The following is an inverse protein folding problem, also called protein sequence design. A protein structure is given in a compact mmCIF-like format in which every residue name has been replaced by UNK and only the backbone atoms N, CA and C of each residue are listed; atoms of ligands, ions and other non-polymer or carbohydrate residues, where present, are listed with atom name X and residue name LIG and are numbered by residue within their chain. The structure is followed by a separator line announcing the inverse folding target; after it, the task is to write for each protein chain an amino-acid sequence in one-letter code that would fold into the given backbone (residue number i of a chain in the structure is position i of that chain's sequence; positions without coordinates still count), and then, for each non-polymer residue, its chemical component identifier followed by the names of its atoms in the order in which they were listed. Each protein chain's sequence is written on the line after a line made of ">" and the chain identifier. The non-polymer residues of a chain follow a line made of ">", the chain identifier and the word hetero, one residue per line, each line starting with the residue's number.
data_IF_981286682264
#
_entry.id   IF_981286682264
#
_cell.length_a   1.000
_cell.length_b   1.000
_cell.length_c   1.000
_cell.angle_alpha   90.00
_cell.angle_beta   90.00
_cell.angle_gamma   90.00
#
_symmetry.space_group_name_H-M   'P 1'
#
loop_
_entity.id
_entity.type
_entity.pdbx_description
1 polymer ?
#
# COMPACT_ATOMS: atom_id res chain seq x y z
N UNK A 1 -6.20 26.54 -25.41
CA UNK A 1 -5.41 26.19 -23.86
C UNK A 1 -5.31 26.97 -22.75
N UNK A 2 -5.12 28.37 -22.86
CA UNK A 2 -5.44 29.14 -21.38
C UNK A 2 -6.45 28.98 -21.14
N UNK A 3 -8.03 28.67 -21.93
CA UNK A 3 -9.07 29.21 -20.99
C UNK A 3 -9.39 27.90 -20.08
N UNK A 4 -9.15 26.77 -20.88
CA UNK A 4 -9.15 25.55 -20.01
C UNK A 4 -8.49 25.18 -18.88
N UNK A 5 -6.98 25.70 -19.28
CA UNK A 5 -6.32 25.74 -17.41
C UNK A 5 -7.12 26.39 -16.77
N UNK A 6 -7.65 27.76 -16.71
CA UNK A 6 -8.51 28.98 -16.29
C UNK A 6 -9.62 28.25 -15.37
N UNK A 7 -10.31 27.28 -16.03
CA UNK A 7 -10.99 26.82 -15.40
C UNK A 7 -11.29 25.90 -14.48
N UNK A 8 -9.99 25.08 -14.97
CA UNK A 8 -9.62 23.74 -14.28
C UNK A 8 -9.40 24.33 -12.55
N UNK A 9 -8.86 25.84 -12.87
CA UNK A 9 -7.87 26.11 -11.65
C UNK A 9 -8.75 27.48 -10.77
N UNK A 10 -9.38 27.62 -11.33
CA UNK A 10 -11.51 28.45 -10.53
C UNK A 10 -12.07 27.28 -9.85
N UNK A 11 -12.03 25.91 -10.56
CA UNK A 11 -12.86 24.44 -10.40
C UNK A 11 -12.08 24.58 -9.05
N UNK A 12 -10.92 24.21 -9.25
CA UNK A 12 -9.58 23.58 -7.71
C UNK A 12 -9.96 24.32 -6.59
N UNK A 13 -9.89 25.79 -6.90
CA UNK A 13 -10.20 27.03 -5.92
C UNK A 13 -11.41 26.87 -5.44
N UNK A 14 -12.98 26.84 -5.91
CA UNK A 14 -13.68 26.68 -5.62
C UNK A 14 -14.17 25.59 -4.64
N UNK A 15 -13.62 24.25 -5.50
CA UNK A 15 -13.89 22.97 -4.37
C UNK A 15 -12.89 23.33 -2.95
N UNK A 16 -11.57 23.57 -3.03
CA UNK A 16 -11.23 23.76 -1.86
C UNK A 16 -11.62 24.73 -0.93
N UNK A 17 -12.11 26.17 -1.41
CA UNK A 17 -12.74 27.15 -0.12
C UNK A 17 -14.65 25.93 -0.23
N UNK A 18 -14.92 25.37 -0.67
CA UNK A 18 -15.77 24.57 -0.50
C UNK A 18 -16.09 23.42 0.44
N UNK A 19 -14.79 22.85 0.25
CA UNK A 19 -14.95 21.52 1.68
C UNK A 19 -13.95 22.06 2.45
N UNK A 20 -12.99 23.13 3.06
CA UNK A 20 -12.95 23.91 3.88
C UNK A 20 -13.95 24.76 4.67
N UNK A 21 -15.24 25.23 4.30
CA UNK A 21 -16.13 25.69 4.66
C UNK A 21 -17.04 25.10 5.14
N UNK A 22 -17.53 24.05 4.57
CA UNK A 22 -18.69 23.74 4.89
C UNK A 22 -18.45 21.71 5.07
N UNK A 23 -17.17 21.36 5.14
CA UNK A 23 -17.23 19.64 5.15
C UNK A 23 -16.41 19.50 6.32
N UNK A 24 -15.41 20.54 6.82
CA UNK A 24 -14.86 20.13 8.03
C UNK A 24 -14.40 18.60 7.92
N UNK A 25 -14.23 18.26 7.55
CA UNK A 25 -13.56 17.02 7.40
C UNK A 25 -12.70 16.76 8.90
N UNK A 26 -13.23 15.60 9.81
CA UNK A 26 -13.05 14.90 10.63
C UNK A 26 -13.05 13.77 10.46
N UNK A 27 -11.87 13.09 11.11
CA UNK A 27 -11.96 11.37 11.39
C UNK A 27 -13.08 10.97 12.02
N UNK A 28 -13.99 9.71 11.58
CA UNK A 28 -14.94 9.15 12.76
C UNK A 28 -14.08 8.31 13.42
N UNK A 29 -13.88 8.69 14.57
CA UNK A 29 -13.71 7.30 15.47
C UNK A 29 -15.08 6.50 16.17
N UNK A 30 -15.01 5.78 15.14
CA UNK A 30 -15.96 4.26 15.59
C UNK A 30 -14.71 3.42 15.70
N UNK A 31 -15.72 2.60 16.79
CA UNK A 31 -14.96 0.81 17.02
C UNK A 31 -15.51 0.50 15.57
N UNK A 32 -14.78 -0.38 14.98
CA UNK A 32 -14.76 -0.91 14.14
C UNK A 32 -15.55 -2.57 14.65
N UNK A 33 -15.54 -3.18 15.94
CA UNK A 33 -16.26 -3.97 15.89
C UNK A 33 -16.65 -3.89 17.57
N UNK A 34 -17.73 -4.18 17.06
CA UNK A 34 -19.14 -3.65 18.98
C UNK A 34 -18.20 -4.78 19.95
N UNK A 35 -18.41 -4.89 21.34
CA UNK A 35 -17.98 -5.76 22.51
C UNK A 35 -19.85 -5.63 22.59
N UNK A 36 -20.66 -5.00 22.63
CA UNK A 36 -21.92 -5.66 23.02
C UNK A 36 -22.60 -6.81 21.57
N UNK A 37 -22.19 -7.13 20.57
CA UNK A 37 -22.59 -8.22 20.07
C UNK A 37 -21.59 -9.64 20.49
N UNK A 38 -20.32 -9.30 21.43
CA UNK A 38 -20.12 -10.48 22.43
C UNK A 38 -20.75 -10.60 23.06
N UNK A 39 -21.17 -9.81 24.30
CA UNK A 39 -21.62 -9.73 25.71
C UNK A 39 -22.88 -8.43 25.86
N UNK A 40 -24.05 -8.97 25.76
CA UNK A 40 -24.72 -7.19 25.87
C UNK A 40 -24.24 -6.82 27.54
N UNK A 41 -24.17 -5.61 27.18
CA UNK A 41 -23.91 -4.54 28.06
C UNK A 41 -22.08 -4.59 28.77
N UNK A 42 -21.44 -5.23 27.60
CA UNK A 42 -19.82 -5.12 27.92
C UNK A 42 -19.59 -3.31 27.59
N UNK A 43 -19.76 -2.60 26.48
CA UNK A 43 -19.86 -1.30 26.36
C UNK A 43 -19.97 -0.04 27.54
N UNK A 44 -21.15 -1.23 28.15
CA UNK A 44 -21.44 0.15 29.13
C UNK A 44 -21.20 -0.49 31.00
N UNK A 45 -20.66 -1.46 30.73
CA UNK A 45 -20.42 -1.92 32.32
C UNK A 45 -18.76 -0.63 32.82
N UNK A 46 -20.02 0.53 33.00
CA UNK A 46 -19.10 1.79 33.65
C UNK A 46 -18.86 1.89 34.68
N UNK A 47 -18.48 0.23 35.64
CA UNK A 47 -17.54 0.38 37.06
C UNK A 47 -16.11 0.00 36.32
N UNK A 48 -15.13 0.69 36.38
CA UNK A 48 -13.49 0.42 36.14
C UNK A 48 -12.91 -0.45 37.41
N UNK A 49 -13.04 -1.79 37.26
CA UNK A 49 -12.42 -2.33 38.16
C UNK A 49 -10.78 -2.80 37.65
N UNK A 50 -9.83 -1.91 38.87
CA UNK A 50 -8.58 -2.33 38.52
C UNK A 50 -7.51 -3.92 38.63
N UNK A 51 -9.14 -4.72 39.19
CA UNK A 51 -9.00 -6.12 39.56
C UNK A 51 -9.09 -7.08 37.97
N UNK A 52 -9.38 -6.60 37.26
CA UNK A 52 -8.85 -6.92 35.77
C UNK A 52 -7.88 -6.70 34.86
N UNK A 53 -7.21 -5.27 35.07
CA UNK A 53 -6.24 -4.67 34.67
C UNK A 53 -5.07 -5.75 35.22
N UNK A 54 -4.96 -6.12 36.51
CA UNK A 54 -4.25 -7.07 37.79
C UNK A 54 -4.29 -8.21 36.82
N UNK A 55 -5.45 -8.77 36.76
CA UNK A 55 -5.70 -10.38 36.69
C UNK A 55 -4.88 -10.41 34.86
N UNK A 56 -5.05 -9.58 33.97
CA UNK A 56 -4.32 -9.16 32.87
C UNK A 56 -2.35 -9.22 33.13
N UNK A 57 -2.33 -8.35 33.87
CA UNK A 57 -0.76 -8.20 34.01
C UNK A 57 -0.25 -9.53 34.61
N UNK A 58 -0.98 -9.89 35.14
CA UNK A 58 -0.66 -11.35 36.62
C UNK A 58 -0.52 -12.69 35.49
N UNK A 59 -1.25 -12.98 34.39
CA UNK A 59 -1.20 -14.40 33.70
C UNK A 59 -0.28 -15.01 33.32
N UNK A 60 1.19 -15.27 33.89
CA UNK A 60 2.07 -15.81 33.26
C UNK A 60 2.21 -16.82 32.24
N UNK A 61 1.46 -17.58 32.43
CA UNK A 61 1.55 -18.77 31.22
C UNK A 61 0.31 -19.44 30.39
N UNK A 62 0.33 -19.70 28.99
CA UNK A 62 -0.84 -19.59 28.10
C UNK A 62 -0.30 -21.42 27.50
N UNK A 63 0.99 -21.50 27.83
CA UNK A 63 1.24 -22.33 26.79
C UNK A 63 1.40 -23.67 26.93
N UNK A 64 1.09 -24.08 28.34
CA UNK A 64 1.01 -25.20 29.14
C UNK A 64 -0.32 -26.56 28.96
N UNK A 65 -1.74 -25.53 28.68
CA UNK A 65 -3.02 -26.57 28.74
C UNK A 65 -3.85 -26.31 27.46
N UNK A 66 -3.26 -25.57 26.17
CA UNK A 66 -3.90 -26.11 24.88
C UNK A 66 -3.28 -26.88 24.37
N UNK A 67 -3.29 -28.23 24.40
CA UNK A 67 -3.08 -28.99 23.79
C UNK A 67 -4.15 -30.40 23.44
N UNK A 68 -5.38 -30.07 23.77
CA UNK A 68 -6.65 -30.41 23.62
C UNK A 68 -7.39 -30.51 22.00
N UNK A 69 -6.95 -29.50 21.00
CA UNK A 69 -7.36 -28.77 19.85
C UNK A 69 -6.35 -28.88 18.91
N UNK A 70 -7.02 -29.32 17.27
CA UNK A 70 -6.14 -28.78 16.12
C UNK A 70 -5.83 -27.43 16.03
N UNK A 71 -6.32 -26.14 16.80
CA UNK A 71 -6.10 -24.93 16.65
C UNK A 71 -5.28 -24.46 17.81
N UNK A 72 -4.87 -24.79 18.94
CA UNK A 72 -4.56 -24.61 20.36
C UNK A 72 -3.16 -23.72 19.62
N UNK A 73 -2.15 -23.71 19.19
CA UNK A 73 -1.24 -23.43 19.16
C UNK A 73 -1.34 -22.06 18.33
N UNK A 74 -1.84 -21.97 17.46
CA UNK A 74 -2.71 -20.93 17.08
C UNK A 74 -3.33 -19.97 17.97
N UNK A 75 -4.19 -20.24 18.81
CA UNK A 75 -4.78 -19.85 19.72
C UNK A 75 -4.10 -19.26 20.66
N UNK A 76 -2.86 -19.72 21.47
CA UNK A 76 -1.97 -19.29 22.16
C UNK A 76 -1.01 -18.55 21.94
N UNK A 77 -1.09 -18.36 20.83
CA UNK A 77 -0.25 -17.42 20.26
C UNK A 77 -0.60 -16.53 19.64
N UNK A 78 -1.90 -16.19 19.43
CA UNK A 78 -2.93 -14.66 19.37
C UNK A 78 -3.71 -14.82 21.14
N UNK A 79 -3.37 -15.79 22.04
CA UNK A 79 -3.76 -14.95 23.38
C UNK A 79 -2.57 -14.17 24.12
N UNK A 80 -1.26 -14.80 23.71
CA UNK A 80 -0.35 -14.53 24.21
C UNK A 80 0.63 -13.13 23.60
N UNK A 81 -0.52 -12.70 22.38
CA UNK A 81 0.34 -11.72 21.41
C UNK A 81 -1.10 -10.48 22.14
N UNK A 82 -2.44 -11.20 22.27
CA UNK A 82 -3.66 -10.23 23.24
C UNK A 82 -3.17 -9.72 24.27
N UNK A 83 -2.78 -10.42 24.75
CA UNK A 83 -2.25 -10.49 26.61
C UNK A 83 -1.02 -9.12 26.64
N UNK A 84 0.11 -9.52 25.60
CA UNK A 84 1.39 -8.58 26.06
C UNK A 84 0.93 -7.30 25.42
N UNK A 85 0.18 -7.05 24.07
CA UNK A 85 -0.71 -6.24 24.10
C UNK A 85 -1.41 -5.11 25.04
N UNK A 86 -2.15 -6.20 25.64
CA UNK A 86 -3.02 -5.56 26.89
C UNK A 86 -2.46 -4.86 27.85
N UNK A 87 -1.30 -5.96 28.49
CA UNK A 87 -0.39 -5.42 29.25
C UNK A 87 0.30 -4.02 28.98
N UNK A 88 0.86 -3.84 27.92
CA UNK A 88 1.44 -2.91 27.39
C UNK A 88 0.68 -1.70 27.64
N UNK A 89 -0.78 -1.65 27.40
CA UNK A 89 -1.48 -0.29 27.35
C UNK A 89 -2.13 -0.29 28.57
N UNK A 90 -2.88 -1.38 29.60
CA UNK A 90 -2.48 -1.30 30.51
C UNK A 90 -1.53 -0.18 31.69
N UNK A 91 -0.50 -0.78 31.40
CA UNK A 91 0.77 0.41 32.14
C UNK A 91 0.68 1.09 31.21
N UNK A 92 0.09 1.75 30.08
CA UNK A 92 0.14 3.03 29.60
C UNK A 92 -0.79 4.30 30.49
N UNK A 93 -2.03 3.60 30.05
CA UNK A 93 -3.02 4.12 30.78
C UNK A 93 -3.98 2.94 31.41
N UNK A 94 -4.07 2.65 32.62
CA UNK A 94 -4.95 1.87 32.99
C UNK A 94 -6.64 2.21 32.85
N UNK A 95 -7.07 3.21 32.37
CA UNK A 95 -8.87 3.25 31.48
C UNK A 95 -8.64 2.90 30.06
N UNK A 96 -7.67 2.70 29.55
CA UNK A 96 -7.70 2.18 27.83
C UNK A 96 -8.93 1.73 27.27
N UNK A 97 -9.51 0.78 28.62
CA UNK A 97 -10.87 0.13 27.87
C UNK A 97 -11.95 0.90 28.07
N UNK A 98 -11.76 1.89 28.93
CA UNK A 98 -13.05 3.29 29.17
C UNK A 98 -12.83 4.41 28.34
N UNK A 99 -12.10 4.73 27.26
CA UNK A 99 -10.99 6.22 27.10
C UNK A 99 -12.85 7.36 26.82
N UNK A 100 -13.17 8.25 27.81
CA UNK A 100 -13.22 9.23 27.43
C UNK A 100 -12.21 11.01 26.81
N UNK A 101 -11.85 10.09 25.18
CA UNK A 101 -10.96 10.89 24.39
C UNK A 101 -11.48 11.66 23.56
N UNK A 102 -11.57 12.87 24.22
CA UNK A 102 -11.98 13.97 22.51
C UNK A 102 -10.60 13.39 22.10
N UNK A 103 -10.88 14.09 20.43
CA UNK A 103 -9.38 13.51 19.30
C UNK A 103 -8.97 14.99 19.44
N UNK A 104 -7.27 15.27 20.04
CA UNK A 104 -6.46 16.11 19.71
C UNK A 104 -6.59 17.06 18.39
N UNK A 105 -6.84 18.32 18.42
CA UNK A 105 -6.97 18.98 16.84
C UNK A 105 -5.89 18.55 16.28
N UNK A 106 -5.35 18.09 14.84
CA UNK A 106 -4.28 18.62 14.54
C UNK A 106 -3.85 19.56 13.72
N UNK A 107 -3.02 20.66 14.10
CA UNK A 107 -2.58 21.79 13.72
C UNK A 107 -1.71 21.75 12.81
N UNK A 108 -2.49 22.40 11.51
CA UNK A 108 -1.59 22.03 10.02
C UNK A 108 -0.09 23.23 10.33
N UNK A 109 0.57 22.97 10.05
CA UNK A 109 1.22 24.32 10.14
C UNK A 109 1.69 25.30 9.29
N UNK A 110 1.45 24.90 7.63
CA UNK A 110 1.43 25.61 6.57
C UNK A 110 0.36 25.71 6.04
N UNK A 111 -0.20 26.91 4.74
CA UNK A 111 -1.19 27.03 4.54
C UNK A 111 -1.00 25.91 3.03
N UNK A 112 -0.32 26.19 2.58
CA UNK A 112 0.10 24.65 1.31
C UNK A 112 -0.60 23.39 1.91
N UNK A 113 0.23 23.10 3.32
CA UNK A 113 -0.47 21.39 3.54
C UNK A 113 -2.37 21.85 3.95
N UNK A 114 -2.60 22.79 4.84
CA UNK A 114 -4.03 23.14 4.87
C UNK A 114 -4.71 23.14 3.84
N UNK A 115 -4.27 23.73 2.45
CA UNK A 115 -4.81 23.93 1.29
C UNK A 115 -4.98 22.62 0.55
N UNK A 116 -4.09 21.31 0.43
CA UNK A 116 -4.03 20.51 0.22
C UNK A 116 -5.00 19.48 1.00
N UNK A 117 -4.86 19.29 2.56
CA UNK A 117 -5.52 18.76 3.80
C UNK A 117 -6.95 19.13 3.53
N UNK A 118 -7.63 20.18 3.36
CA UNK A 118 -9.29 20.40 2.60
C UNK A 118 -9.54 20.00 1.50
N UNK A 119 -8.86 19.79 0.33
CA UNK A 119 -9.50 19.45 -1.12
C UNK A 119 -8.97 17.85 -0.85
N UNK A 120 -8.12 17.45 0.05
CA UNK A 120 -8.09 15.97 0.11
C UNK A 120 -9.03 15.22 1.29
N UNK A 121 -8.79 15.85 2.36
CA UNK A 121 -9.33 15.39 3.38
C UNK A 121 -10.38 14.62 3.17
N UNK A 122 -11.46 15.19 2.77
CA UNK A 122 -13.13 14.90 2.86
C UNK A 122 -12.99 13.76 2.12
N UNK A 123 -12.53 13.35 0.59
CA UNK A 123 -12.54 11.64 -0.32
C UNK A 123 -11.59 10.89 0.53
N UNK A 124 -10.42 11.21 1.63
CA UNK A 124 -9.90 10.37 2.16
C UNK A 124 -10.61 9.70 3.08
N UNK A 125 -10.96 10.46 4.26
CA UNK A 125 -12.05 10.29 5.47
C UNK A 125 -13.18 9.67 5.28
N UNK A 126 -14.00 9.97 3.62
CA UNK A 126 -14.93 9.35 3.33
C UNK A 126 -14.69 7.88 2.65
N UNK A 127 -13.39 7.55 2.11
CA UNK A 127 -12.73 5.87 1.76
C UNK A 127 -12.58 5.58 2.65
N UNK A 128 -11.92 5.93 4.37
CA UNK A 128 -11.64 5.62 4.68
C UNK A 128 -12.97 5.40 6.08
N UNK A 129 -13.70 5.96 5.86
CA UNK A 129 -14.95 5.42 6.13
C UNK A 129 -15.51 3.71 5.81
N UNK A 130 -15.61 4.14 4.39
CA UNK A 130 -16.38 3.07 3.46
C UNK A 130 -15.44 1.82 3.71
N UNK A 131 -14.25 1.92 3.65
CA UNK A 131 -13.84 0.66 4.16
C UNK A 131 -13.54 0.40 5.52
N UNK A 132 -13.98 0.98 6.11
CA UNK A 132 -14.14 0.68 7.90
C UNK A 132 -15.38 0.17 8.18
N UNK A 133 -16.54 0.56 7.24
CA UNK A 133 -17.69 -0.33 6.89
C UNK A 133 -17.35 -2.08 6.04
N UNK A 134 -17.01 -1.92 5.02
CA UNK A 134 -16.13 -3.19 5.07
C UNK A 134 -15.56 -4.00 5.96
N UNK A 135 -13.98 -3.53 6.60
CA UNK A 135 -13.71 -4.16 7.43
C UNK A 135 -14.73 -4.48 8.40
N UNK A 136 -15.69 -3.60 8.75
CA UNK A 136 -16.50 -4.31 9.86
C UNK A 136 -17.85 -5.62 9.77
N UNK A 137 -18.06 -5.43 8.30
CA UNK A 137 -18.52 -6.63 7.82
C UNK A 137 -17.70 -7.97 7.36
N UNK A 138 -17.14 -8.07 7.48
CA UNK A 138 -15.53 -9.04 7.53
C UNK A 138 -15.43 -9.39 8.63
N UNK A 139 -15.34 -8.55 9.91
CA UNK A 139 -15.18 -9.06 11.40
C UNK A 139 -15.90 -9.66 11.57
N UNK A 140 -17.26 -8.91 11.40
CA UNK A 140 -18.70 -9.68 11.19
C UNK A 140 -18.41 -11.12 11.06
N UNK A 141 -18.71 -11.29 9.52
CA UNK A 141 -18.41 -12.18 8.81
C UNK A 141 -17.78 -13.90 9.64
N UNK A 142 -16.68 -12.89 10.03
CA UNK A 142 -15.33 -14.00 10.97
C UNK A 142 -15.70 -14.27 12.26
N UNK A 143 -16.66 -13.31 12.96
CA UNK A 143 -17.27 -13.45 14.23
C UNK A 143 -17.96 -14.71 14.35
N UNK A 144 -18.80 -15.26 13.44
CA UNK A 144 -19.70 -16.43 13.22
C UNK A 144 -18.79 -17.81 13.23
N UNK A 145 -17.89 -17.63 12.51
CA UNK A 145 -16.64 -19.22 12.66
C UNK A 145 -16.53 -19.64 13.49
N UNK A 146 -16.59 -20.93 13.17
CA UNK A 146 -16.00 -21.92 14.33
C UNK A 146 -14.20 -21.75 14.89
N UNK A 147 -13.78 -21.18 14.07
CA UNK A 147 -12.46 -20.54 14.53
C UNK A 147 -12.68 -19.59 15.55
N UNK A 148 -13.16 -18.59 15.42
CA UNK A 148 -13.29 -17.36 16.37
C UNK A 148 -14.49 -17.88 17.55
N UNK A 149 -15.21 -18.52 17.59
CA UNK A 149 -15.99 -18.98 18.71
C UNK A 149 -14.66 -19.88 19.29
N UNK A 150 -14.25 -20.79 18.98
CA UNK A 150 -13.02 -21.83 19.63
C UNK A 150 -12.17 -20.85 19.80
N UNK A 151 -11.62 -19.64 19.78
CA UNK A 151 -10.78 -18.76 20.03
C UNK A 151 -11.22 -17.68 21.59
N UNK A 152 -12.80 -17.61 21.27
CA UNK A 152 -13.04 -16.92 22.37
C UNK A 152 -14.03 -17.72 23.25
N UNK A 153 -14.34 -18.75 23.30
CA UNK A 153 -14.03 -19.76 24.28
C UNK A 153 -12.70 -19.99 25.37
N UNK A 154 -12.22 -20.06 24.80
CA UNK A 154 -10.48 -20.56 25.51
C UNK A 154 -10.12 -19.09 26.26
N UNK A 155 -10.44 -17.74 25.23
CA UNK A 155 -10.64 -16.39 26.15
C UNK A 155 -11.02 -16.38 27.51
N UNK A 156 -12.06 -17.20 27.21
CA UNK A 156 -12.98 -16.91 28.70
C UNK A 156 -12.88 -18.00 29.74
N UNK A 157 -12.05 -18.98 29.35
CA UNK A 157 -11.11 -19.88 30.47
C UNK A 157 -10.15 -19.28 31.05
N UNK A 158 -9.77 -18.35 30.37
CA UNK A 158 -8.43 -17.34 31.25
C UNK A 158 -9.03 -16.66 31.81
N UNK A 159 -9.33 -15.06 30.90
CA UNK A 159 -9.84 -14.34 31.42
C UNK A 159 -10.99 -14.01 32.50
N UNK A 160 -12.05 -15.52 32.04
CA UNK A 160 -13.64 -15.33 32.69
C UNK A 160 -14.37 -14.14 32.19
N UNK A 161 -15.64 -14.79 32.43
CA UNK A 161 -16.93 -14.29 31.12
C UNK A 161 -17.10 -13.45 31.99
N UNK A 162 -16.28 -11.85 31.79
CA UNK A 162 -16.35 -10.56 32.42
C UNK A 162 -16.51 -9.89 31.04
N UNK A 163 -17.22 -8.64 30.83
CA UNK A 163 -17.65 -7.97 30.17
C UNK A 163 -16.44 -7.14 29.72
N UNK A 164 -15.60 -6.84 30.77
CA UNK A 164 -13.99 -6.44 30.37
C UNK A 164 -13.33 -7.32 29.34
N UNK A 165 -13.55 -8.62 29.33
CA UNK A 165 -12.37 -9.44 28.09
C UNK A 165 -13.56 -9.28 26.59
N UNK A 166 -14.82 -9.07 27.12
CA UNK A 166 -15.22 -8.83 25.63
C UNK A 166 -14.76 -7.65 24.67
N UNK A 167 -14.83 -6.58 25.45
CA UNK A 167 -14.62 -5.17 25.52
C UNK A 167 -12.81 -5.21 24.90
N UNK A 168 -12.06 -6.13 25.52
CA UNK A 168 -10.63 -5.69 25.06
C UNK A 168 -10.40 -6.58 23.73
N UNK A 169 -11.24 -7.44 23.49
CA UNK A 169 -11.19 -8.68 22.22
C UNK A 169 -11.61 -7.32 21.44
N UNK A 170 -12.60 -6.66 21.66
CA UNK A 170 -12.88 -6.29 20.62
C UNK A 170 -12.11 -4.85 20.17
N UNK A 171 -11.38 -4.09 21.54
CA UNK A 171 -10.55 -3.12 20.63
C UNK A 171 -9.29 -3.69 20.27
N UNK A 172 -8.61 -4.94 20.91
CA UNK A 172 -8.03 -5.50 20.10
C UNK A 172 -7.83 -5.48 18.78
N UNK A 173 -9.46 -6.24 18.20
CA UNK A 173 -9.38 -6.54 16.98
C UNK A 173 -9.49 -5.36 16.26
N UNK A 174 -10.37 -4.22 16.70
CA UNK A 174 -10.80 -2.58 15.99
C UNK A 174 -9.46 -2.48 15.71
N UNK A 175 -8.24 -2.30 16.74
CA UNK A 175 -7.66 -1.63 16.84
C UNK A 175 -6.43 -2.00 15.66
N UNK A 176 -6.18 -3.46 15.77
CA UNK A 176 -5.48 -4.03 14.18
C UNK A 176 -6.49 -3.87 13.04
N UNK A 177 -7.84 -3.77 12.86
CA UNK A 177 -7.97 -3.92 11.19
C UNK A 177 -8.29 -2.24 11.59
N UNK A 178 -8.02 -1.58 12.20
CA UNK A 178 -7.55 0.11 11.78
C UNK A 178 -6.16 1.16 11.27
N UNK A 179 -5.50 -0.12 11.36
CA UNK A 179 -3.78 -0.18 10.88
C UNK A 179 -4.40 -0.84 9.44
N UNK A 180 -4.69 -1.92 9.27
CA UNK A 180 -5.05 -2.44 7.89
C UNK A 180 -5.64 -1.29 6.67
N UNK A 181 -6.33 -0.27 7.33
CA UNK A 181 -7.27 1.05 6.83
C UNK A 181 -6.82 1.28 5.50
N UNK A 182 -5.06 1.75 5.92
CA UNK A 182 -4.40 2.40 5.11
C UNK A 182 -3.56 1.57 3.72
N UNK A 183 -2.96 0.51 4.37
CA UNK A 183 -2.44 -0.60 3.30
C UNK A 183 -3.76 -0.87 2.50
N UNK A 184 -5.11 -0.91 2.91
CA UNK A 184 -6.27 -1.01 1.55
C UNK A 184 -6.59 0.10 0.74
N UNK A 185 -6.68 1.01 1.46
CA UNK A 185 -6.58 2.35 0.26
C UNK A 185 -5.63 2.26 -0.73
N UNK A 186 -4.55 1.99 -0.20
CA UNK A 186 -3.18 2.06 -1.01
C UNK A 186 -3.63 1.18 -2.35
N UNK A 187 -4.17 -0.26 -1.68
CA UNK A 187 -4.45 -1.22 -2.54
C UNK A 187 -5.44 -0.91 -3.71
N UNK A 188 -6.27 -0.09 -3.06
CA UNK A 188 -7.56 0.51 -4.10
C UNK A 188 -7.33 1.71 -4.92
N UNK A 189 -5.80 2.37 -4.29
CA UNK A 189 -5.43 3.69 -5.22
C UNK A 189 -4.60 2.69 -6.40
N UNK A 190 -4.30 2.29 -5.82
CA UNK A 190 -3.16 1.30 -7.37
C UNK A 190 -3.94 0.43 -8.19
N UNK A 191 -5.11 -0.42 -7.39
CA UNK A 191 -6.21 -0.39 -8.26
C UNK A 191 -6.72 -0.27 -9.63
N UNK A 192 -7.47 1.25 -9.00
CA UNK A 192 -8.49 2.65 -9.60
C UNK A 192 -7.22 2.66 -10.72
N UNK A 193 -5.65 3.01 -10.42
CA UNK A 193 -5.09 4.00 -11.54
C UNK A 193 -4.34 2.30 -12.66
N UNK A 194 -4.09 1.23 -12.22
CA UNK A 194 -4.35 0.41 -13.43
C UNK A 194 -5.59 0.35 -14.02
N UNK A 195 -6.67 0.65 -13.67
CA UNK A 195 -8.30 0.19 -14.47
C UNK A 195 -7.94 1.75 -15.44
N UNK A 196 -7.13 2.62 -15.29
CA UNK A 196 -7.21 3.96 -16.01
C UNK A 196 -5.87 3.84 -16.69
N UNK A 197 -5.04 3.04 -17.09
CA UNK A 197 -3.89 3.35 -17.19
C UNK A 197 -3.94 2.77 -19.17
N UNK A 198 -5.42 1.83 -19.49
CA UNK A 198 -5.37 1.73 -21.23
C UNK A 198 -6.41 3.06 -21.76
N UNK A 199 -6.89 3.99 -20.78
CA UNK A 199 -6.90 5.40 -21.22
C UNK A 199 -6.11 6.60 -21.26
N UNK A 200 -5.15 5.86 -20.29
CA UNK A 200 -4.25 7.51 -20.26
C UNK A 200 -2.71 7.29 -20.93
N UNK A 201 -2.42 6.03 -21.32
CA UNK A 201 -1.21 5.56 -21.68
C UNK A 201 -1.11 5.97 -22.87
N UNK A 202 -2.06 5.20 -23.86
CA UNK A 202 -2.08 5.72 -25.66
C UNK A 202 -1.65 7.42 -25.79
N UNK A 203 -2.53 8.56 -24.71
CA UNK A 203 -2.46 10.33 -25.02
C UNK A 203 -0.68 10.08 -24.29
N UNK A 204 -0.41 9.59 -23.31
CA UNK A 204 1.09 9.65 -23.31
C UNK A 204 1.89 9.42 -24.17
N UNK A 205 1.86 8.25 -24.86
CA UNK A 205 2.60 7.81 -25.95
C UNK A 205 2.55 8.72 -27.06
N UNK A 206 1.63 9.52 -27.64
CA UNK A 206 1.61 10.03 -28.35
C UNK A 206 2.14 10.78 -28.06
N UNK A 207 1.82 11.66 -26.99
CA UNK A 207 2.76 13.07 -26.66
C UNK A 207 4.33 12.76 -26.57
N UNK A 208 4.57 11.71 -26.24
CA UNK A 208 5.93 11.28 -25.99
C UNK A 208 6.49 11.32 -27.27
N UNK A 209 5.91 10.47 -28.05
CA UNK A 209 6.18 10.22 -29.78
C UNK A 209 6.38 11.66 -29.95
N UNK A 210 5.75 12.55 -30.14
CA UNK A 210 5.69 13.92 -30.88
C UNK A 210 6.83 14.46 -30.01
N UNK A 211 6.86 14.46 -29.18
CA UNK A 211 8.76 15.23 -28.12
C UNK A 211 9.95 14.75 -28.96
N UNK A 212 9.56 13.06 -28.80
CA UNK A 212 11.02 12.59 -29.41
C UNK A 212 10.89 12.68 -31.29
N UNK A 213 10.27 13.53 -32.15
CA UNK A 213 9.83 13.19 -33.44
C UNK A 213 10.92 13.92 -34.35
N UNK A 214 11.69 15.13 -33.82
CA UNK A 214 13.02 15.76 -34.23
C UNK A 214 14.22 14.81 -34.92
N UNK A 215 14.22 13.39 -34.35
CA UNK A 215 15.44 12.31 -34.73
C UNK A 215 14.96 11.15 -35.12
N UNK A 216 13.45 11.82 -36.07
CA UNK A 216 13.50 10.50 -36.70
C UNK A 216 14.49 9.65 -37.97
N UNK A 217 16.16 10.15 -37.73
CA UNK A 217 17.17 10.17 -38.07
C UNK A 217 17.96 8.92 -37.17
N UNK A 218 17.76 7.75 -37.15
CA UNK A 218 18.86 6.60 -36.49
C UNK A 218 18.00 5.78 -35.64
N UNK A 219 17.24 4.81 -35.80
CA UNK A 219 17.65 3.59 -35.09
C UNK A 219 17.27 3.76 -33.75
N UNK A 220 16.83 4.68 -32.84
CA UNK A 220 16.34 4.45 -32.02
C UNK A 220 14.82 3.43 -32.03
N UNK A 221 15.16 1.97 -32.34
CA UNK A 221 14.03 1.02 -31.74
C UNK A 221 13.48 0.94 -30.67
N UNK A 222 13.07 1.93 -29.94
CA UNK A 222 12.71 2.16 -28.56
C UNK A 222 10.74 2.15 -28.77
N UNK A 223 9.77 1.31 -28.22
CA UNK A 223 8.61 1.16 -28.10
C UNK A 223 8.18 2.48 -27.34
N UNK A 224 7.51 3.70 -27.50
CA UNK A 224 6.67 4.47 -27.36
C UNK A 224 5.54 4.29 -25.83
N UNK A 225 5.36 3.25 -26.63
CA UNK A 225 4.13 3.23 -25.80
C UNK A 225 4.46 2.06 -23.90
N UNK A 226 5.39 1.28 -24.56
CA UNK A 226 6.10 0.96 -23.16
C UNK A 226 6.82 1.95 -22.52
N UNK A 227 7.00 2.81 -22.85
CA UNK A 227 8.05 3.64 -22.04
C UNK A 227 7.07 4.94 -21.36
N UNK A 228 5.74 5.06 -22.12
CA UNK A 228 4.66 5.62 -21.42
C UNK A 228 4.08 4.94 -20.56
N UNK A 229 3.78 3.88 -20.51
CA UNK A 229 3.17 2.88 -19.49
C UNK A 229 4.07 2.86 -18.42
N UNK A 230 5.45 2.20 -18.26
CA UNK A 230 6.55 2.48 -17.25
C UNK A 230 6.13 3.91 -17.01
N UNK A 231 6.31 5.27 -17.44
CA UNK A 231 6.35 6.24 -17.21
C UNK A 231 5.12 6.62 -16.32
N UNK A 232 3.83 6.26 -16.50
CA UNK A 232 2.82 6.35 -16.11
C UNK A 232 3.10 5.58 -14.69
N UNK A 233 3.27 4.59 -14.60
CA UNK A 233 3.31 3.62 -13.24
C UNK A 233 4.35 4.60 -12.16
N UNK A 234 5.38 4.88 -12.43
CA UNK A 234 6.44 5.54 -11.51
C UNK A 234 5.32 7.57 -11.47
N UNK A 235 4.97 7.82 -12.28
CA UNK A 235 3.89 9.26 -12.05
C UNK A 235 3.01 8.85 -11.01
N UNK A 236 2.56 7.52 -11.18
CA UNK A 236 1.14 7.18 -10.18
C UNK A 236 1.63 7.18 -9.05
N UNK A 237 2.87 6.23 -8.91
CA UNK A 237 3.68 6.63 -7.49
C UNK A 237 4.31 7.39 -6.64
N UNK A 238 4.56 8.11 -7.79
CA UNK A 238 5.49 9.96 -7.43
C UNK A 238 4.03 10.74 -6.74
N UNK A 239 2.72 10.66 -7.44
CA UNK A 239 1.59 10.97 -6.79
C UNK A 239 0.83 10.65 -5.70
N UNK A 240 1.29 9.20 -5.43
CA UNK A 240 0.94 8.55 -3.83
C UNK A 240 1.84 9.18 -2.87
N UNK A 241 3.10 9.20 -3.29
CA UNK A 241 3.87 9.63 -2.32
C UNK A 241 3.81 11.34 -1.92
N UNK A 242 3.16 11.79 -2.79
CA UNK A 242 3.32 13.73 -2.49
C UNK A 242 1.97 13.71 -1.47
N UNK A 243 0.27 12.79 -1.70
CA UNK A 243 -0.58 12.36 -0.82
C UNK A 243 0.03 12.12 0.93
N UNK A 244 0.68 11.41 0.40
CA UNK A 244 1.15 10.65 1.75
C UNK A 244 2.21 11.71 2.20
N UNK A 245 2.73 12.54 2.17
CA UNK A 245 3.69 13.34 2.96
C UNK A 245 2.49 14.68 3.05
N UNK A 246 1.41 14.72 2.84
CA UNK A 246 1.09 15.60 3.77
C UNK A 246 -0.64 15.53 4.39
N UNK A 247 -0.34 14.11 4.65
CA UNK A 247 -1.62 13.35 5.39
C UNK A 247 -0.99 12.98 6.23
N UNK A 248 0.67 12.16 6.81
CA UNK A 248 1.29 11.50 7.34
C UNK A 248 2.83 12.75 7.97
N UNK A 249 2.54 13.31 8.60
CA UNK A 249 3.50 14.41 9.20
C UNK A 249 4.97 13.81 9.48
N UNK A 250 4.93 12.65 10.05
CA UNK A 250 6.01 12.45 10.46
C UNK A 250 6.52 11.21 9.44
N UNK A 251 6.42 11.28 8.49
CA UNK A 251 6.55 10.57 7.55
C UNK A 251 7.15 11.34 5.65
N UNK A 252 6.59 13.09 5.80
CA UNK A 252 6.54 13.48 4.89
C UNK A 252 7.73 13.71 4.06
N UNK A 253 9.03 14.06 4.86
CA UNK A 253 10.42 14.00 4.51
C UNK A 253 10.85 12.53 3.33
N UNK A 254 10.57 11.53 3.70
CA UNK A 254 10.73 10.35 2.98
C UNK A 254 9.91 10.52 2.11
N UNK A 255 8.24 10.54 2.32
CA UNK A 255 7.59 10.29 0.81
C UNK A 255 7.73 11.68 0.13
N UNK A 256 8.49 12.34 0.74
CA UNK A 256 8.28 13.84 -0.58
C UNK A 256 9.67 13.37 -1.69
N UNK A 257 10.87 13.08 -1.14
CA UNK A 257 11.95 12.25 -1.33
C UNK A 257 11.52 11.29 -2.66
N UNK A 258 10.88 10.21 -2.05
CA UNK A 258 10.33 9.33 -2.84
C UNK A 258 9.17 9.20 -3.92
N UNK A 259 8.43 10.64 -3.94
CA UNK A 259 7.93 11.68 -4.60
C UNK A 259 8.48 12.10 -5.97
N UNK A 260 9.38 12.96 -5.37
CA UNK A 260 10.57 13.65 -6.82
C UNK A 260 11.39 12.42 -7.15
N UNK A 261 12.13 11.31 -6.94
CA UNK A 261 12.32 10.90 -7.18
C UNK A 261 11.63 9.48 -8.46
N UNK A 262 10.79 9.09 -7.53
CA UNK A 262 9.30 8.61 -8.61
C UNK A 262 9.35 9.75 -9.66
N UNK A 263 9.03 10.68 -9.73
CA UNK A 263 8.43 12.10 -10.57
C UNK A 263 9.36 12.25 -11.62
N UNK A 264 10.84 12.28 -11.14
CA UNK A 264 12.12 12.41 -11.80
C UNK A 264 12.15 10.99 -13.24
N UNK A 265 12.16 10.07 -12.55
CA UNK A 265 11.82 8.50 -12.99
C UNK A 265 11.10 8.47 -14.31
N UNK A 266 9.94 8.97 -14.14
CA UNK A 266 8.60 9.51 -14.83
C UNK A 266 8.95 10.77 -16.43
N UNK A 267 9.61 11.48 -15.90
CA UNK A 267 9.73 12.58 -16.67
C UNK A 267 10.50 12.36 -17.76
N UNK A 268 12.15 11.24 -16.87
CA UNK A 268 13.15 10.75 -17.93
C UNK A 268 12.06 9.80 -18.89
N UNK A 269 11.99 9.21 -18.79
CA UNK A 269 11.30 7.89 -19.25
C UNK A 269 10.55 8.34 -20.59
N UNK A 270 9.66 9.43 -20.28
CA UNK A 270 8.67 9.94 -21.19
C UNK A 270 9.26 11.33 -22.14
N UNK A 271 10.05 11.98 -21.24
CA UNK A 271 10.61 13.27 -22.19
C UNK A 271 12.50 12.82 -21.87
N UNK A 272 12.77 11.70 -22.55
CA UNK A 272 14.50 12.07 -22.14
C UNK A 272 15.41 13.18 -22.77
N UNK A 273 16.05 13.60 -22.16
CA UNK A 273 16.72 14.80 -22.34
C UNK A 273 18.53 14.42 -21.99
N UNK A 274 19.11 14.80 -23.38
CA UNK A 274 20.39 14.27 -23.22
C UNK A 274 21.46 15.74 -23.23
N UNK A 275 22.44 15.55 -22.11
CA UNK A 275 23.23 17.07 -22.25
C UNK A 275 24.06 16.61 -22.75
N UNK A 276 24.62 17.07 -23.64
CA UNK A 276 26.18 16.48 -24.14
C UNK A 276 26.76 17.78 -24.24
N UNK A 277 27.94 17.89 -23.27
CA UNK A 277 28.49 19.07 -22.83
C UNK A 277 30.20 18.83 -23.67
N UNK A 278 30.32 19.79 -24.86
CA UNK A 278 31.33 19.32 -26.25
C UNK A 278 32.20 21.03 -25.65
N UNK A 279 33.25 21.23 -24.91
CA UNK A 279 33.92 22.30 -24.58
C UNK A 279 33.17 22.78 -23.99
N UNK A 280 33.72 24.52 -24.33
CA UNK A 280 32.66 25.75 -23.88
C UNK A 280 31.14 25.50 -23.99
N UNK A 281 30.32 24.30 -25.03
CA UNK A 281 29.03 24.80 -24.82
C UNK A 281 28.71 23.07 -24.83
N UNK A 282 27.39 23.91 -23.65
CA UNK A 282 26.10 22.61 -23.59
C UNK A 282 25.14 22.40 -24.24
N UNK A 283 25.39 21.78 -24.70
CA UNK A 283 23.97 21.09 -25.90
C UNK A 283 23.07 20.05 -24.98
N UNK A 284 21.90 21.01 -25.08
CA UNK A 284 20.93 19.85 -24.62
C UNK A 284 19.94 19.44 -26.26
N UNK A 285 20.52 18.10 -26.10
CA UNK A 285 19.77 17.41 -27.35
C UNK A 285 18.51 16.32 -26.94
N UNK A 286 17.63 16.41 -27.37
CA UNK A 286 16.26 15.34 -27.02
C UNK A 286 16.93 14.01 -27.68
N UNK A 287 16.77 12.78 -26.85
CA UNK A 287 17.30 11.83 -27.17
C UNK A 287 15.91 10.67 -27.56
N UNK A 288 16.31 9.87 -28.20
CA UNK A 288 15.63 8.27 -28.55
C UNK A 288 16.32 7.85 -27.04
N UNK A 289 15.49 6.98 -26.39
CA UNK A 289 15.05 6.23 -25.53
C UNK A 289 15.54 4.66 -26.20
N UNK A 290 16.86 3.64 -25.73
CA UNK A 290 16.37 2.50 -25.68
C UNK A 290 15.53 1.53 -25.51
N UNK A 291 14.42 0.77 -25.83
CA UNK A 291 13.88 -0.16 -25.16
C UNK A 291 14.13 -1.09 -23.88
N UNK A 292 15.66 -1.38 -24.31
CA UNK A 292 16.38 -2.31 -23.40
C UNK A 292 16.40 -1.36 -22.12
N UNK A 293 16.41 -0.16 -21.90
CA UNK A 293 17.08 1.07 -20.82
C UNK A 293 15.02 0.97 -20.28
N UNK A 294 14.68 1.01 -21.22
CA UNK A 294 13.03 1.18 -20.42
C UNK A 294 13.04 -0.75 -19.77
N UNK A 295 13.20 -1.26 -20.19
CA UNK A 295 13.19 -3.04 -19.68
C UNK A 295 13.41 -2.78 -18.39
N UNK A 296 14.84 -2.47 -18.17
CA UNK A 296 15.94 -2.47 -17.04
C UNK A 296 15.33 -1.74 -15.58
N UNK A 297 14.67 -0.58 -16.50
CA UNK A 297 14.44 0.47 -15.57
C UNK A 297 13.09 -0.34 -14.59
N UNK A 298 12.34 -0.82 -15.44
CA UNK A 298 10.80 -1.28 -15.31
C UNK A 298 11.68 -2.81 -14.26
N UNK A 299 12.41 -3.51 -14.64
CA UNK A 299 13.10 -4.61 -14.22
C UNK A 299 13.58 -4.18 -12.80
N UNK A 300 14.02 -3.08 -12.75
CA UNK A 300 14.91 -2.66 -11.60
C UNK A 300 13.56 -2.06 -10.67
N UNK A 301 13.00 -1.36 -10.84
CA UNK A 301 11.56 -1.00 -10.17
C UNK A 301 11.25 -1.85 -9.61
N UNK A 302 10.35 -3.13 -10.34
CA UNK A 302 9.64 -4.25 -10.25
C UNK A 302 10.61 -5.66 -9.00
N UNK A 303 11.85 -5.46 -9.01
CA UNK A 303 12.60 -5.85 -8.07
C UNK A 303 12.57 -5.42 -6.48
N UNK A 304 13.12 -4.30 -7.05
CA UNK A 304 12.97 -3.23 -5.37
C UNK A 304 11.72 -3.64 -4.43
N UNK A 305 10.57 -3.44 -5.39
CA UNK A 305 9.00 -4.04 -4.71
C UNK A 305 8.70 -5.23 -4.59
N UNK A 306 9.25 -6.45 -5.01
CA UNK A 306 9.52 -7.84 -4.70
C UNK A 306 10.24 -7.41 -3.56
N UNK A 307 11.87 -7.11 -3.28
CA UNK A 307 12.15 -7.34 -2.38
C UNK A 307 11.84 -7.07 -0.98
N UNK A 308 11.46 -5.38 -1.47
CA UNK A 308 10.31 -5.13 0.11
C UNK A 308 9.25 -5.98 0.15
N UNK A 309 8.45 -6.48 -0.60
CA UNK A 309 7.09 -7.87 -0.60
C UNK A 309 7.50 -8.49 0.36
N UNK A 310 8.78 -9.53 -0.14
CA UNK A 310 9.05 -10.46 0.29
C UNK A 310 10.12 -9.71 2.21
N UNK A 311 10.38 -9.02 2.36
CA UNK A 311 10.48 -8.41 3.93
C UNK A 311 9.55 -8.66 4.47
N UNK A 312 8.60 -7.58 4.13
CA UNK A 312 7.06 -7.45 5.05
C UNK A 312 6.73 -9.13 5.23
N UNK A 313 6.73 -10.52 4.53
CA UNK A 313 6.54 -10.94 4.64
C UNK A 313 7.12 -12.21 5.90
N UNK A 314 8.60 -11.98 5.75
CA UNK A 314 9.34 -12.44 6.77
C UNK A 314 9.24 -11.75 8.17
N UNK A 315 9.19 -10.29 7.93
CA UNK A 315 9.57 -9.90 9.32
C UNK A 315 8.26 -9.53 10.37
N UNK A 316 6.71 -9.43 9.32
CA UNK A 316 5.42 -8.87 10.03
C UNK A 316 5.40 -10.23 10.82
N UNK A 317 4.98 -9.65 12.08
CA UNK A 317 4.06 -11.13 13.11
C UNK A 317 3.19 -10.15 13.82
N UNK A 318 2.24 -11.46 14.37
CA UNK A 318 1.27 -10.68 15.11
C UNK A 318 1.37 -9.32 16.05
N UNK A 319 2.06 -8.93 16.75
CA UNK A 319 2.41 -8.11 17.40
C UNK A 319 3.10 -6.50 16.70
N UNK A 320 3.59 -6.79 15.39
CA UNK A 320 4.21 -5.69 14.73
C UNK A 320 3.64 -6.34 13.29
N UNK A 321 2.45 -5.73 12.83
CA UNK A 321 2.05 -6.39 11.37
C UNK A 321 2.27 -5.74 10.27
N UNK A 322 2.88 -6.50 9.22
CA UNK A 322 2.97 -5.42 8.24
C UNK A 322 2.01 -5.45 7.59
N UNK A 323 2.21 -4.40 6.26
CA UNK A 323 1.14 -3.99 5.33
C UNK A 323 0.44 -5.12 4.73
N UNK A 324 1.64 -6.78 4.02
CA UNK A 324 1.17 -7.16 3.68
C UNK A 324 0.15 -8.46 4.54
N UNK A 325 0.55 -8.20 5.75
CA UNK A 325 0.17 -9.48 6.44
C UNK A 325 -1.36 -8.93 7.12
N UNK A 326 -1.39 -7.21 7.33
CA UNK A 326 -2.96 -6.47 7.39
C UNK A 326 -3.82 -7.23 6.15
N UNK A 327 -3.19 -6.85 5.16
CA UNK A 327 -4.20 -6.79 3.94
C UNK A 327 -4.55 -8.15 3.58
N UNK A 328 -3.96 -9.55 4.00
CA UNK A 328 -4.29 -10.45 4.42
C UNK A 328 -5.55 -11.12 5.23
N UNK A 329 -4.74 -10.28 6.37
CA UNK A 329 -5.93 -10.46 7.30
C UNK A 329 -7.48 -9.48 7.18
N UNK A 330 -7.20 -8.27 6.69
CA UNK A 330 -8.65 -7.78 6.19
C UNK A 330 -9.29 -8.08 5.25
N UNK A 331 -8.62 -9.32 3.97
CA UNK A 331 -9.73 -10.03 3.50
C UNK A 331 -10.53 -11.46 3.93
N UNK A 332 -9.73 -11.77 5.17
CA UNK A 332 -10.05 -12.73 5.43
C UNK A 332 -11.41 -12.61 7.11
N UNK A 333 -10.85 -11.30 7.08
CA UNK A 333 -11.73 -10.54 8.58
C UNK A 333 -10.89 -11.41 9.76
N UNK A 334 -9.93 -11.99 10.07
CA UNK A 334 -9.41 -12.83 11.00
C UNK A 334 -8.01 -11.51 11.28
N UNK A 335 -7.96 -11.05 12.74
CA UNK A 335 -7.33 -10.21 12.97
C UNK A 335 -6.32 -11.04 14.07
N UNK A 336 -7.14 -11.59 14.72
CA UNK A 336 -6.60 -12.61 15.43
C UNK A 336 -5.36 -13.73 15.52
N UNK A 337 -5.18 -14.25 14.69
CA UNK A 337 -4.37 -15.15 14.12
C UNK A 337 -3.57 -15.01 13.02
N UNK A 338 -2.56 -15.34 13.17
CA UNK A 338 -1.48 -15.06 11.91
C UNK A 338 -1.66 -16.18 10.79
N UNK A 339 -1.93 -15.48 9.75
CA UNK A 339 -1.83 -16.30 8.49
C UNK A 339 -0.64 -16.84 7.79
N UNK A 340 0.01 -17.20 8.58
CA UNK A 340 1.03 -18.28 8.28
C UNK A 340 0.82 -19.01 6.81
N UNK A 341 0.22 -19.85 6.74
CA UNK A 341 -0.22 -20.52 5.33
C UNK A 341 -0.34 -19.42 4.08
N UNK A 342 -1.03 -18.47 4.24
CA UNK A 342 -1.24 -17.49 2.99
C UNK A 342 0.02 -16.74 2.96
N UNK A 343 0.91 -16.62 4.46
CA UNK A 343 2.21 -15.32 4.25
C UNK A 343 2.89 -16.39 2.59
N UNK A 344 2.95 -17.95 3.28
CA UNK A 344 3.56 -18.73 2.63
C UNK A 344 3.35 -18.86 1.11
N UNK A 345 2.04 -19.14 0.67
CA UNK A 345 1.83 -19.07 -0.34
C UNK A 345 1.72 -17.82 -0.99
N UNK A 346 1.42 -16.53 -0.99
CA UNK A 346 1.78 -15.46 -1.36
C UNK A 346 3.47 -15.15 -1.83
N UNK A 347 4.15 -15.34 -0.80
CA UNK A 347 5.92 -15.32 -1.14
C UNK A 347 6.37 -16.13 -1.80
N UNK A 348 5.59 -17.19 -2.23
CA UNK A 348 5.99 -18.42 -3.08
C UNK A 348 5.67 -17.62 -4.45
N UNK A 349 3.82 -17.36 -4.30
CA UNK A 349 3.56 -16.89 -5.60
C UNK A 349 4.72 -15.90 -6.51
N UNK A 350 5.02 -14.76 -5.41
CA UNK A 350 5.95 -13.30 -5.79
C UNK A 350 7.27 -13.89 -6.48
N UNK A 351 7.79 -15.15 -5.59
CA UNK A 351 9.25 -15.14 -5.83
C UNK A 351 8.75 -15.94 -7.05
N UNK A 352 7.76 -16.61 -7.73
CA UNK A 352 8.04 -17.24 -8.98
C UNK A 352 7.89 -16.32 -9.96
N UNK A 353 6.54 -15.22 -9.66
CA UNK A 353 6.44 -13.97 -10.05
C UNK A 353 7.64 -13.45 -11.05
N UNK A 354 8.63 -13.24 -9.77
CA UNK A 354 9.56 -12.74 -10.05
C UNK A 354 11.22 -13.31 -10.90
N UNK A 355 11.09 -14.58 -10.64
CA UNK A 355 11.95 -15.38 -11.30
C UNK A 355 11.42 -15.83 -12.65
N UNK A 356 10.09 -15.88 -13.22
CA UNK A 356 9.90 -15.63 -14.58
C UNK A 356 10.21 -14.75 -14.87
N UNK A 357 9.71 -13.08 -14.15
CA UNK A 357 9.85 -12.27 -14.91
C UNK A 357 11.75 -12.01 -15.46
N UNK A 358 12.41 -12.23 -14.60
CA UNK A 358 14.02 -12.32 -14.55
C UNK A 358 14.68 -12.99 -15.65
N UNK A 359 14.06 -14.32 -15.90
CA UNK A 359 14.65 -15.22 -17.14
C UNK A 359 14.15 -14.21 -18.24
N UNK A 360 12.99 -13.85 -18.21
CA UNK A 360 12.93 -12.78 -19.48
C UNK A 360 13.01 -11.51 -19.68
N UNK A 361 13.48 -10.70 -18.57
CA UNK A 361 14.35 -9.89 -19.12
C UNK A 361 15.83 -9.94 -19.23
N UNK A 362 16.06 -10.93 -18.30
CA UNK A 362 17.37 -11.59 -19.02
C UNK A 362 17.71 -12.26 -20.81
N UNK A 363 17.11 -13.13 -21.06
CA UNK A 363 16.44 -13.08 -22.50
C UNK A 363 16.10 -12.23 -23.20
N UNK A 364 15.41 -10.98 -22.87
CA UNK A 364 15.16 -9.87 -23.49
C UNK A 364 16.39 -8.76 -24.17
N UNK A 365 17.09 -8.97 -22.78
CA UNK A 365 18.66 -8.12 -22.61
C UNK A 365 19.88 -8.94 -23.48
N UNK A 366 19.59 -10.19 -22.93
CA UNK A 366 21.38 -10.99 -23.91
C UNK A 366 20.68 -11.38 -25.26
N UNK A 367 19.66 -10.95 -25.91
CA UNK A 367 19.64 -11.07 -26.82
C UNK A 367 20.01 -9.35 -27.72
N UNK A 368 21.42 -9.32 -27.63
CA UNK A 368 21.96 -8.63 -28.61
C UNK A 368 22.51 -9.13 -29.75
N UNK A 369 22.36 -8.36 -30.80
CA UNK A 369 23.06 -8.58 -32.54
C UNK A 369 22.84 -9.71 -32.62
N UNK A 370 22.38 -10.96 -32.67
CA UNK A 370 22.65 -11.73 -33.51
C UNK A 370 21.58 -11.67 -34.49
N UNK A 371 22.29 -11.08 -35.83
CA UNK A 371 21.41 -11.35 -36.84
C UNK A 371 21.16 -12.54 -37.30
N UNK A 372 19.57 -13.27 -37.29
CA UNK A 372 19.27 -14.33 -37.46
C UNK A 372 20.15 -15.14 -38.61
N UNK A 373 20.41 -16.04 -38.21
CA UNK A 373 21.20 -16.86 -39.73
C UNK A 373 20.85 -16.93 -40.59
N UNK A 374 19.45 -16.61 -40.52
CA UNK A 374 18.25 -16.39 -41.60
C UNK A 374 18.40 -15.12 -42.71
N UNK A 375 19.04 -14.23 -41.73
CA UNK A 375 18.96 -12.82 -42.49
C UNK A 375 20.61 -12.67 -42.16
N UNK A 376 21.22 -13.41 -42.01
CA UNK A 376 22.69 -13.44 -42.35
C UNK A 376 23.29 -14.42 -43.60
N UNK A 377 22.36 -15.30 -44.00
CA UNK A 377 21.95 -16.21 -45.12
C UNK A 377 21.28 -15.04 -46.42
N UNK A 378 20.64 -15.10 -45.97
CA UNK A 378 19.70 -14.03 -46.73
C UNK A 378 20.58 -12.40 -47.77
N UNK A 379 21.40 -12.13 -46.48
CA UNK A 379 22.35 -10.67 -46.92
C UNK A 379 23.71 -11.57 -47.48
N UNK A 380 23.88 -12.97 -47.17
CA UNK A 380 25.45 -13.36 -48.05
C UNK A 380 24.42 -13.91 -49.39
N UNK A 381 23.34 -14.18 -49.87
CA UNK A 381 22.56 -14.88 -50.60
C UNK A 381 22.45 -13.59 -51.93
N UNK A 382 21.77 -12.04 -51.16
CA UNK A 382 22.22 -11.12 -51.65
C UNK A 382 23.27 -10.58 -52.42
N UNK A 383 24.62 -10.46 -51.51
CA UNK A 383 25.93 -10.04 -51.72
C UNK A 383 26.11 -10.80 -53.12
N UNK A 384 26.19 -12.67 -52.80
CA UNK A 384 26.40 -13.53 -54.13
C UNK A 384 25.92 -13.24 -55.28
N UNK A 385 24.40 -12.56 -55.59
CA UNK A 385 24.08 -12.64 -56.72
C UNK A 385 24.71 -10.79 -57.24
N UNK A 386 25.28 -9.97 -56.58
CA UNK A 386 25.73 -8.94 -57.30
C UNK A 386 27.26 -8.91 -57.91
N UNK A 387 27.88 -10.41 -57.20
CA UNK A 387 29.48 -10.36 -57.95
C UNK A 387 29.33 -11.35 -58.93
N UNK A 388 27.72 -11.70 -59.71
CA UNK A 388 27.85 -12.09 -61.51
C UNK A 388 26.93 -11.57 -62.10
#
# INVERSE_FOLDING_TARGET
>A
MKDRFNVIVIALVAILVSTAIFVKPRERVTSLFDADKLVAGASASGIWDTRFAEKVMNTVFFGLVLTKDEYTIQNAEALQALRSWAAQEFHKDPRFLHPVILPSPVANSTYINASVYSAFAAPYYGLRAMTGDLMKWRMEAYAQSKSFKTFFENCYDYFGREPETASLIARYQSDRASLAINPLLSLLYFGFFTLLAPLVVPKLALKAAGWRAPFLFQDCGGSPRLAAAVGYSFAVTALFYFFQSVVEEGLAGQSLLAAACSGLVSLFLLFPIKISIDGENIHVLRSGLRDQVVKTVLFGGASLVVIQALNWLKQGGLTSPDPLTLLISAFVGDFLHEPVQAKKTVAFVISALWAAGFAFTLRSVLRRGGVSTAEVTKRLAENSRVLK
#
